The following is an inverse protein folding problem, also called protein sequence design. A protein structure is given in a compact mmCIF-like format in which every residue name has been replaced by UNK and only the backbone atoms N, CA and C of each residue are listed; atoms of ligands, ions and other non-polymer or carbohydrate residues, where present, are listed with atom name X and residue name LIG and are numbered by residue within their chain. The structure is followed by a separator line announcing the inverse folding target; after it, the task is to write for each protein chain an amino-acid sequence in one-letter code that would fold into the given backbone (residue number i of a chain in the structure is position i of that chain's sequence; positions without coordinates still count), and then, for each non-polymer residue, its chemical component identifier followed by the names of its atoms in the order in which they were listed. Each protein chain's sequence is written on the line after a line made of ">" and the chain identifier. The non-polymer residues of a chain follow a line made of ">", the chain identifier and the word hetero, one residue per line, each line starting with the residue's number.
data_IF_417628860510
#
_entry.id   IF_417628860510
#
_cell.length_a   1.000
_cell.length_b   1.000
_cell.length_c   1.000
_cell.angle_alpha   90.00
_cell.angle_beta   90.00
_cell.angle_gamma   90.00
#
_symmetry.space_group_name_H-M   'P 1'
#
loop_
_entity.id
_entity.type
_entity.pdbx_description
1 polymer ?
#
# COMPACT_ATOMS: atom_id res chain seq x y z
N UNK A 1 -2.12 -0.53 23.18
CA UNK A 1 -2.57 -1.46 21.75
C UNK A 1 -1.12 -0.40 21.15
N UNK A 2 -0.39 -1.34 20.03
CA UNK A 2 0.68 -0.73 19.28
C UNK A 2 0.66 0.41 18.27
N UNK A 3 0.88 1.00 18.19
CA UNK A 3 1.15 2.20 17.23
C UNK A 3 1.62 1.78 16.15
N UNK A 4 1.60 1.28 15.08
CA UNK A 4 1.98 0.94 14.04
C UNK A 4 2.37 1.95 13.25
N UNK A 5 1.66 2.76 13.03
CA UNK A 5 2.00 3.93 12.02
C UNK A 5 3.59 4.28 12.85
N UNK A 6 3.67 4.23 13.89
CA UNK A 6 5.13 5.34 14.93
C UNK A 6 5.73 4.15 14.67
N UNK A 7 5.74 2.80 14.49
CA UNK A 7 6.80 1.71 14.59
C UNK A 7 7.19 1.85 12.75
N UNK A 8 6.55 1.72 11.90
CA UNK A 8 6.80 2.29 10.83
C UNK A 8 7.19 3.97 10.33
N UNK A 9 7.17 4.73 10.36
CA UNK A 9 8.02 5.88 11.15
C UNK A 9 9.33 5.77 11.18
N UNK A 10 9.25 5.08 12.44
CA UNK A 10 10.59 4.79 13.07
C UNK A 10 11.28 3.47 12.05
N UNK A 11 10.76 2.61 11.43
CA UNK A 11 11.19 1.24 10.92
C UNK A 11 11.92 2.11 9.33
N UNK A 12 11.08 3.25 8.73
CA UNK A 12 11.44 3.64 7.81
C UNK A 12 12.85 4.38 7.86
N UNK A 13 13.08 5.54 8.90
CA UNK A 13 14.09 5.87 9.35
C UNK A 13 15.41 5.15 9.47
N UNK A 14 15.29 4.31 9.87
CA UNK A 14 16.51 3.00 10.60
C UNK A 14 16.63 2.45 9.02
N UNK A 15 15.99 2.19 8.58
CA UNK A 15 16.35 0.95 8.01
C UNK A 15 16.48 1.21 6.41
N UNK A 16 17.71 1.07 6.10
CA UNK A 16 18.57 1.07 4.68
C UNK A 16 17.95 -0.33 4.09
N UNK A 17 17.28 -1.51 4.25
CA UNK A 17 16.87 -2.06 3.52
C UNK A 17 15.77 -2.34 2.66
N UNK A 18 14.66 -1.59 3.55
CA UNK A 18 13.49 -0.87 3.07
C UNK A 18 13.77 -0.18 1.87
N UNK A 19 13.16 -0.72 0.74
CA UNK A 19 13.46 -0.24 -0.54
C UNK A 19 11.77 0.22 -1.12
N UNK A 20 10.41 -0.43 -0.22
CA UNK A 20 9.40 0.04 -0.70
C UNK A 20 8.76 -0.30 -2.75
N UNK A 21 9.53 -1.63 -3.10
CA UNK A 21 9.48 -1.51 -4.48
C UNK A 21 8.92 -2.59 -4.55
N UNK A 22 7.83 -2.79 -3.94
CA UNK A 22 6.88 -4.53 -4.22
C UNK A 22 5.74 -4.64 -5.60
N UNK A 23 6.50 -3.31 -5.90
CA UNK A 23 5.28 -3.42 -7.50
C UNK A 23 5.88 -4.03 -8.53
N UNK A 24 6.83 -4.54 -9.08
CA UNK A 24 7.15 -4.96 -10.16
C UNK A 24 6.70 -6.17 -10.38
N UNK A 25 6.58 -7.17 -9.81
CA UNK A 25 5.69 -8.39 -10.36
C UNK A 25 4.10 -8.41 -10.69
N UNK A 26 3.48 -7.05 -9.90
CA UNK A 26 2.19 -6.82 -10.07
C UNK A 26 1.87 -5.69 -11.45
N UNK A 27 2.71 -5.11 -11.94
CA UNK A 27 2.90 -4.15 -12.56
C UNK A 27 1.60 -4.44 -14.24
N UNK A 28 1.77 -5.88 -14.51
CA UNK A 28 1.14 -6.22 -15.85
C UNK A 28 -0.20 -6.42 -15.38
N UNK A 29 -0.73 -6.72 -14.27
CA UNK A 29 -2.34 -6.66 -13.72
C UNK A 29 -2.59 -5.01 -13.47
N UNK A 30 -1.75 -4.16 -13.20
CA UNK A 30 -1.93 -2.90 -13.00
C UNK A 30 -2.25 -2.12 -14.33
N UNK A 31 -1.47 -2.54 -15.48
CA UNK A 31 -1.83 -1.57 -16.83
C UNK A 31 -2.80 -2.13 -17.26
N UNK A 32 -3.01 -3.70 -17.29
CA UNK A 32 -4.15 -4.21 -17.72
C UNK A 32 -5.57 -3.84 -17.64
N UNK A 33 -5.75 -3.18 -16.02
CA UNK A 33 -6.64 -2.64 -15.55
C UNK A 33 -6.51 -1.32 -15.72
N UNK A 34 -6.16 -0.21 -15.82
CA UNK A 34 -5.44 0.59 -16.78
C UNK A 34 -6.34 0.65 -17.95
N UNK A 35 -6.13 0.06 -18.47
CA UNK A 35 -6.50 0.13 -19.60
C UNK A 35 -7.86 -0.17 -20.02
N UNK A 36 -8.19 -1.76 -19.33
CA UNK A 36 -9.54 -1.54 -19.33
C UNK A 36 -10.50 -0.69 -18.60
N UNK A 37 -10.29 0.12 -17.86
CA UNK A 37 -11.04 1.37 -17.33
C UNK A 37 -10.47 3.03 -17.90
N UNK A 38 -10.05 2.81 -19.01
CA UNK A 38 -9.38 3.85 -19.16
C UNK A 38 -9.37 4.71 -18.38
N UNK A 39 -8.52 4.24 -17.10
CA UNK A 39 -8.29 5.33 -15.89
C UNK A 39 -7.04 6.81 -16.25
N UNK A 40 -7.46 7.73 -16.15
CA UNK A 40 -5.87 9.29 -16.10
C UNK A 40 -5.76 9.41 -14.63
N UNK A 41 -6.20 8.84 -13.81
CA UNK A 41 -5.66 8.92 -12.54
C UNK A 41 -5.54 7.88 -10.86
N UNK A 42 -4.45 8.10 -10.48
CA UNK A 42 -4.17 6.80 -9.56
C UNK A 42 -3.86 7.16 -8.50
N UNK A 43 -3.99 6.51 -7.50
CA UNK A 43 -3.53 6.89 -6.14
C UNK A 43 -3.11 5.33 -5.60
N UNK A 44 -1.41 5.47 -5.05
CA UNK A 44 -0.54 4.31 -4.36
C UNK A 44 -0.95 4.33 -2.94
N UNK A 45 -1.80 3.63 -2.56
CA UNK A 45 -1.99 4.00 -0.96
C UNK A 45 -1.38 2.81 -0.27
N UNK A 46 -0.54 3.48 0.37
CA UNK A 46 0.82 2.90 0.97
C UNK A 46 1.97 2.67 0.07
N UNK A 47 2.32 3.32 -0.39
CA UNK A 47 3.23 3.77 -1.43
C UNK A 47 4.96 3.54 -0.83
N UNK A 48 5.38 3.41 0.79
CA UNK A 48 6.51 3.60 1.63
C UNK A 48 7.27 4.74 1.13
N UNK A 49 8.76 4.49 0.21
CA UNK A 49 9.67 5.56 0.22
C UNK A 49 8.97 5.98 -1.39
N UNK A 50 7.92 5.49 -1.93
CA UNK A 50 7.93 5.76 -3.05
C UNK A 50 9.28 5.04 -4.33
N UNK A 51 10.03 4.46 -4.31
CA UNK A 51 11.01 3.90 -4.57
C UNK A 51 10.86 3.10 -5.82
N UNK A 52 9.25 2.30 -5.98
CA UNK A 52 8.64 1.41 -6.90
C UNK A 52 8.64 2.07 -8.39
N UNK A 53 7.96 3.06 -7.81
CA UNK A 53 8.18 4.15 -9.28
C UNK A 53 9.30 4.69 -9.75
N UNK A 54 10.49 4.55 -9.30
CA UNK A 54 11.56 4.68 -10.26
C UNK A 54 11.94 3.96 -11.31
N UNK A 55 11.84 2.50 -11.13
CA UNK A 55 11.54 1.44 -12.05
C UNK A 55 10.94 1.14 -12.88
N UNK A 56 9.60 1.36 -12.38
CA UNK A 56 8.23 1.01 -13.21
C UNK A 56 7.79 2.12 -13.57
N UNK A 57 7.60 2.37 -15.01
CA UNK A 57 6.72 3.33 -15.18
C UNK A 57 5.32 3.13 -15.88
N UNK A 58 4.15 3.59 -15.47
CA UNK A 58 3.01 3.55 -15.90
C UNK A 58 2.26 4.55 -16.50
N UNK A 59 1.68 4.48 -17.91
CA UNK A 59 1.02 5.52 -18.75
C UNK A 59 0.38 6.75 -17.76
N UNK A 60 0.05 6.44 -16.27
CA UNK A 60 -0.35 7.46 -15.78
C UNK A 60 0.52 7.52 -14.25
N UNK A 61 0.81 8.95 -13.79
CA UNK A 61 1.97 9.00 -12.37
C UNK A 61 0.90 9.29 -11.76
N UNK A 62 0.80 7.92 -10.64
CA UNK A 62 0.26 8.02 -9.19
C UNK A 62 0.48 9.46 -8.21
N UNK A 63 -0.51 9.47 -7.35
CA UNK A 63 -0.44 10.33 -6.48
C UNK A 63 0.13 9.42 -5.32
N UNK A 64 0.98 9.77 -4.11
CA UNK A 64 1.96 8.88 -3.55
C UNK A 64 1.23 8.67 -2.42
N UNK A 65 0.80 7.98 -1.45
CA UNK A 65 0.31 8.79 0.03
C UNK A 65 0.79 6.96 0.94
N UNK A 66 0.95 7.87 2.05
CA UNK A 66 1.78 6.57 3.17
C UNK A 66 1.49 7.36 4.30
N UNK A 67 1.08 7.21 5.46
CA UNK A 67 1.17 6.98 6.82
C UNK A 67 2.00 7.16 7.72
N UNK A 68 3.13 6.42 7.50
CA UNK A 68 4.39 6.44 7.93
C UNK A 68 5.61 6.78 7.36
N UNK A 69 5.19 7.59 6.18
CA UNK A 69 6.81 8.07 5.49
C UNK A 69 6.31 10.20 5.91
N UNK A 70 7.20 10.89 6.04
CA UNK A 70 6.43 11.91 6.43
C UNK A 70 6.43 12.71 4.92
N UNK A 71 7.04 12.76 3.61
CA UNK A 71 6.94 13.23 2.74
C UNK A 71 6.13 12.77 1.98
N UNK A 72 5.03 11.42 2.09
CA UNK A 72 3.67 11.65 1.74
C UNK A 72 2.63 11.12 2.35
N UNK A 73 2.74 11.68 3.77
CA UNK A 73 1.66 11.61 5.36
C UNK A 73 0.15 12.23 5.05
N UNK A 74 0.09 13.10 4.13
CA UNK A 74 -0.75 13.96 3.94
C UNK A 74 -2.03 13.12 3.25
N UNK A 75 -2.62 12.59 3.74
CA UNK A 75 -3.69 12.74 2.51
C UNK A 75 -4.57 13.30 1.66
N UNK A 76 -4.53 12.54 0.33
CA UNK A 76 -4.90 13.46 -0.66
C UNK A 76 -6.69 13.59 -0.88
N UNK A 77 -6.94 14.56 -1.50
CA UNK A 77 -7.86 15.11 -1.66
C UNK A 77 -8.86 14.74 -2.82
N UNK A 78 -10.11 14.48 -2.89
CA UNK A 78 -10.64 14.16 -4.23
C UNK A 78 -10.88 12.61 -4.10
N UNK A 79 -11.05 12.13 -5.43
CA UNK A 79 -10.94 10.58 -6.01
C UNK A 79 -10.18 10.64 -6.91
N UNK A 80 -9.79 9.42 -7.21
CA UNK A 80 -9.29 8.80 -8.19
C UNK A 80 -9.83 7.31 -8.99
N UNK A 81 -9.41 7.33 -10.33
CA UNK A 81 -9.75 6.55 -11.04
C UNK A 81 -9.66 4.97 -10.89
N UNK A 82 -8.34 5.02 -10.42
CA UNK A 82 -7.71 3.41 -9.76
C UNK A 82 -7.24 3.98 -8.73
N UNK A 83 -7.19 2.82 -7.60
CA UNK A 83 -6.45 2.92 -6.03
C UNK A 83 -5.26 1.87 -5.78
N UNK A 84 -4.70 1.93 -6.21
CA UNK A 84 -3.68 0.62 -5.92
C UNK A 84 -3.01 0.57 -4.40
N UNK A 85 -2.71 -0.87 -3.94
CA UNK A 85 -1.95 -0.97 -2.42
C UNK A 85 -1.65 -2.57 -2.87
N UNK A 86 -0.34 -2.02 -2.54
CA UNK A 86 0.73 -3.33 -2.74
C UNK A 86 1.51 -3.45 -1.36
N UNK A 87 1.31 -5.56 -0.82
CA UNK A 87 1.93 -5.33 0.78
C UNK A 87 1.85 -4.06 1.70
N UNK A 88 0.76 -4.24 2.05
CA UNK A 88 0.13 -2.99 2.61
C UNK A 88 -0.96 -3.68 3.96
N UNK A 89 -2.05 -4.04 3.28
CA UNK A 89 -3.43 -4.50 3.80
C UNK A 89 -2.64 -5.90 5.55
N UNK A 90 -1.24 -5.81 5.18
CA UNK A 90 -1.36 -7.42 5.97
C UNK A 90 -0.29 -7.01 7.01
N UNK A 91 -0.20 -5.65 7.12
CA UNK A 91 0.45 -4.77 7.99
C UNK A 91 -0.08 -3.80 8.78
N UNK A 92 -1.40 -3.81 8.69
CA UNK A 92 -2.74 -3.19 9.57
C UNK A 92 -3.00 -3.70 10.25
N UNK A 93 -3.52 -3.25 11.59
CA UNK A 93 -4.10 -4.36 12.53
C UNK A 93 -5.61 -4.58 12.12
N UNK A 94 -5.64 -6.18 12.42
CA UNK A 94 -7.26 -6.48 11.99
C UNK A 94 -8.37 -5.61 12.19
N UNK A 95 -8.35 -4.88 13.14
CA UNK A 95 -9.46 -3.93 13.67
C UNK A 95 -9.65 -2.53 12.90
N UNK A 96 -8.63 -2.39 12.59
CA UNK A 96 -8.67 -1.37 11.63
C UNK A 96 -8.81 -1.50 10.07
N UNK A 97 -8.99 -2.91 9.54
CA UNK A 97 -8.69 -3.23 8.16
C UNK A 97 -10.00 -2.60 7.50
N UNK A 98 -11.38 -2.85 8.41
CA UNK A 98 -12.94 -2.21 7.49
C UNK A 98 -12.59 -0.98 7.23
N UNK A 99 -12.19 0.19 8.22
CA UNK A 99 -11.86 1.56 8.22
C UNK A 99 -11.17 1.86 6.84
N UNK A 100 -10.13 0.61 6.67
CA UNK A 100 -8.92 1.31 5.63
C UNK A 100 -9.92 0.69 4.07
N UNK A 101 -10.25 -0.29 3.80
CA UNK A 101 -10.88 -0.32 2.74
C UNK A 101 -12.25 -0.19 2.76
N UNK A 102 -12.93 0.99 3.60
CA UNK A 102 -13.67 1.87 3.18
C UNK A 102 -13.51 2.92 3.14
N UNK A 103 -12.52 3.73 3.35
CA UNK A 103 -11.50 4.71 2.86
C UNK A 103 -10.81 4.69 1.42
N UNK A 104 -10.32 3.63 1.25
CA UNK A 104 -10.03 3.16 -0.26
C UNK A 104 -11.54 3.56 -1.02
N UNK A 105 -11.97 2.57 -0.77
CA UNK A 105 -13.52 2.34 -1.49
C UNK A 105 -13.77 4.14 -1.99
N UNK A 106 -13.50 4.99 -1.01
CA UNK A 106 -14.25 6.22 -1.28
C UNK A 106 -13.05 7.13 -2.32
N UNK A 107 -11.62 6.53 -2.26
CA UNK A 107 -10.76 7.05 -3.24
C UNK A 107 -11.28 7.02 -4.36
N UNK A 108 -11.80 5.77 -4.59
CA UNK A 108 -11.52 4.78 -6.19
C UNK A 108 -13.49 4.70 -6.81
N UNK A 109 -12.80 5.73 -8.25
CA UNK A 109 -14.25 5.67 -9.22
C UNK A 109 -14.49 4.48 -9.89
N UNK A 110 -13.46 3.65 -10.28
CA UNK A 110 -13.33 2.68 -11.59
C UNK A 110 -12.25 1.26 -11.06
N UNK A 111 -11.56 1.38 -10.51
CA UNK A 111 -10.77 0.16 -10.08
C UNK A 111 -10.36 0.22 -8.63
N UNK A 112 -10.08 -0.78 -7.81
CA UNK A 112 -9.17 -0.83 -6.65
C UNK A 112 -8.44 -2.02 -6.68
N UNK A 113 -7.19 -2.17 -6.76
CA UNK A 113 -5.91 -3.67 -6.84
C UNK A 113 -5.41 -3.64 -5.76
N UNK A 114 -5.43 -4.74 -4.86
CA UNK A 114 -5.10 -5.15 -3.17
C UNK A 114 -3.68 -5.91 -4.09
N UNK A 115 -2.67 -6.14 -3.41
CA UNK A 115 -1.97 -7.45 -3.21
C UNK A 115 -1.48 -7.50 -1.87
N UNK A 116 -2.10 -8.50 -1.24
CA UNK A 116 -1.86 -8.73 0.12
C UNK A 116 -0.54 -9.97 0.29
N UNK A 117 0.09 -10.22 0.83
CA UNK A 117 0.96 -11.13 1.38
C UNK A 117 -0.19 -11.82 2.34
N UNK A 118 0.31 -13.26 2.66
CA UNK A 118 -0.57 -14.22 3.21
C UNK A 118 0.56 -14.85 4.14
N UNK A 119 1.72 -14.72 4.21
CA UNK A 119 3.22 -15.26 4.65
C UNK A 119 3.64 -14.26 5.46
N UNK A 120 4.57 -15.00 6.84
CA UNK A 120 4.92 -13.51 7.93
C UNK A 120 6.00 -12.73 7.15
N UNK A 121 6.55 -11.99 7.23
CA UNK A 121 7.59 -11.14 6.88
C UNK A 121 8.78 -11.44 7.31
N UNK A 122 9.93 -10.96 6.50
CA UNK A 122 11.29 -10.88 6.76
C UNK A 122 11.27 -9.92 8.31
N UNK A 123 11.25 -8.59 7.80
CA UNK A 123 11.25 -7.59 8.34
C UNK A 123 10.63 -7.92 9.81
N UNK A 124 11.05 -7.09 10.75
CA UNK A 124 10.85 -6.79 12.34
C UNK A 124 10.85 -5.44 12.13
N UNK A 125 9.20 -5.14 13.29
CA UNK A 125 9.34 -3.82 13.74
C UNK A 125 10.21 -3.34 14.83
N UNK A 126 10.41 -2.19 15.06
CA UNK A 126 11.53 -2.11 16.27
C UNK A 126 11.02 -1.88 17.59
N UNK A 127 9.98 -2.00 17.99
CA UNK A 127 9.46 -2.80 19.39
C UNK A 127 9.39 -4.76 19.47
N UNK A 128 9.81 -5.39 18.14
CA UNK A 128 10.31 -6.81 17.90
C UNK A 128 9.09 -7.83 17.57
N UNK A 129 8.01 -6.94 16.86
CA UNK A 129 6.55 -7.61 16.36
C UNK A 129 6.94 -7.83 14.57
N UNK A 130 6.57 -8.68 14.10
CA UNK A 130 6.48 -9.05 13.09
C UNK A 130 5.79 -8.14 12.15
N UNK A 131 6.17 -7.63 11.00
CA UNK A 131 5.95 -6.39 10.38
C UNK A 131 4.41 -6.89 9.79
N UNK A 132 4.30 -7.89 9.83
CA UNK A 132 2.71 -8.66 8.62
C UNK A 132 1.98 -9.04 9.68
N UNK A 133 1.55 -7.81 11.01
CA UNK A 133 0.53 -8.25 12.06
C UNK A 133 -0.88 -8.81 11.69
N UNK A 134 -1.00 -8.81 10.43
CA UNK A 134 -2.32 -9.68 9.98
C UNK A 134 -2.00 -11.01 9.44
N UNK A 135 -1.93 -11.75 9.70
CA UNK A 135 -1.55 -13.04 8.32
C UNK A 135 -3.05 -13.62 8.77
N UNK A 136 -4.03 -13.73 7.43
CA UNK A 136 -4.80 -13.94 7.44
C UNK A 136 -4.56 -15.06 5.79
N UNK A 137 -5.28 -16.12 5.55
CA UNK A 137 -5.25 -16.91 4.54
C UNK A 137 -6.44 -16.35 3.57
N UNK A 138 -6.07 -16.57 2.17
CA UNK A 138 -6.99 -15.75 1.01
C UNK A 138 -8.84 -15.37 1.16
N UNK A 139 -9.50 -16.34 1.39
CA UNK A 139 -10.33 -16.90 1.20
C UNK A 139 -11.11 -15.70 3.11
N UNK A 140 -10.18 -15.34 3.56
CA UNK A 140 -10.73 -14.69 4.80
C UNK A 140 -10.18 -12.89 4.04
N UNK A 141 -9.49 -12.69 3.35
CA UNK A 141 -9.66 -11.72 2.40
C UNK A 141 -10.87 -11.42 0.95
N UNK A 142 -11.38 -12.13 0.72
CA UNK A 142 -12.12 -12.07 -0.24
C UNK A 142 -13.66 -11.75 0.20
#
# INVERSE_FOLDING_TARGET
>A
MTDYIAQYKEYHKDNKKYRGDNLAPQIHHILELIQMTQSTTLLDYGCGKGNQWTNNILPVTPTLYDPAVPQYENKPTGTFDGVISTDVMEHIPEEQIPQVFQEISQYATRFVFLAIATDPAIAVLPNGENAHCTLKPLEWWV
#
